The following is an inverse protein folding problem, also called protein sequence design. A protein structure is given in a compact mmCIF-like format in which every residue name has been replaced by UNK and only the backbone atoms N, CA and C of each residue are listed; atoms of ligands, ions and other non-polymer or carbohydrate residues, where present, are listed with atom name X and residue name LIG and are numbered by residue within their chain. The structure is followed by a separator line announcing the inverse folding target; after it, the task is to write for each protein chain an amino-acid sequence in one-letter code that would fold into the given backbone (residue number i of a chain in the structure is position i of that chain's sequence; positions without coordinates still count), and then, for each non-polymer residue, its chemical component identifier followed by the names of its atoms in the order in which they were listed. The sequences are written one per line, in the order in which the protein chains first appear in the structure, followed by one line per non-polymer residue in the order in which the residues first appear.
data_IF_259413470359
#
_entry.id   IF_259413470359
#
_cell.length_a   1.000
_cell.length_b   1.000
_cell.length_c   1.000
_cell.angle_alpha   90.00
_cell.angle_beta   90.00
_cell.angle_gamma   90.00
#
_symmetry.space_group_name_H-M   'P 1'
#
loop_
_entity.id
_entity.type
_entity.pdbx_description
1 polymer ?
#
# COMPACT_ATOMS: atom_id res chain seq x y z
N UNK A 1 -7.77 6.76 -9.02
CA UNK A 1 -7.42 5.62 -9.02
C UNK A 1 -8.05 4.63 -8.16
N UNK A 2 -8.14 4.52 -6.88
CA UNK A 2 -8.03 3.63 -5.48
C UNK A 2 -9.86 3.47 -5.74
N UNK A 3 -10.89 4.08 -6.42
CA UNK A 3 -12.41 3.64 -6.39
C UNK A 3 -12.43 2.56 -7.65
N UNK A 4 -11.70 2.41 -8.36
CA UNK A 4 -11.76 1.63 -9.92
C UNK A 4 -10.64 0.39 -9.74
N UNK A 5 -9.87 0.09 -9.11
CA UNK A 5 -8.94 -0.97 -8.74
C UNK A 5 -9.11 -1.62 -7.74
N UNK A 6 -8.91 -3.17 -7.65
CA UNK A 6 -8.98 -3.88 -6.35
C UNK A 6 -7.94 -3.52 -5.58
N UNK A 7 -6.54 -2.92 -5.47
CA UNK A 7 -5.65 -2.79 -5.12
C UNK A 7 -5.03 -1.58 -5.67
N UNK A 8 -3.94 -1.09 -4.87
CA UNK A 8 -2.78 -0.09 -4.78
C UNK A 8 -1.68 -0.64 -4.75
N UNK A 9 -0.63 -0.49 -5.29
CA UNK A 9 0.96 -0.74 -4.78
C UNK A 9 1.59 0.49 -5.05
N UNK A 10 2.40 0.92 -4.04
CA UNK A 10 3.24 1.75 -3.83
C UNK A 10 4.84 1.56 -3.91
N UNK A 11 4.99 1.69 -5.01
CA UNK A 11 6.47 1.39 -5.13
C UNK A 11 7.51 2.63 -4.79
N UNK A 12 6.83 3.83 -4.89
CA UNK A 12 7.88 4.88 -4.13
C UNK A 12 6.90 5.71 -4.23
N UNK A 13 7.52 7.05 -2.82
CA UNK A 13 6.99 8.24 -1.89
C UNK A 13 7.84 8.10 -1.11
N UNK A 14 8.11 9.91 -1.27
CA UNK A 14 8.29 10.60 0.26
C UNK A 14 7.00 10.74 1.21
N UNK A 15 8.03 11.48 2.34
CA UNK A 15 6.89 11.56 3.18
C UNK A 15 5.64 12.79 3.08
N UNK A 16 5.99 13.62 1.78
CA UNK A 16 5.42 14.32 1.35
C UNK A 16 4.63 14.63 -0.02
N UNK A 17 4.65 13.26 -0.47
CA UNK A 17 4.13 12.80 -1.72
C UNK A 17 2.65 12.64 -1.78
N UNK A 18 2.21 13.11 -3.08
CA UNK A 18 0.74 13.07 -3.52
C UNK A 18 0.03 11.76 -3.34
N UNK A 19 0.84 10.74 -3.92
CA UNK A 19 0.61 9.49 -3.40
C UNK A 19 -0.04 9.00 -2.53
N UNK A 20 0.33 9.38 -0.92
CA UNK A 20 -0.47 9.20 0.20
C UNK A 20 -1.76 8.90 0.12
N UNK A 21 -2.07 10.05 -0.60
CA UNK A 21 -3.51 10.58 -1.02
C UNK A 21 -4.44 9.30 -1.42
N UNK A 22 -3.47 8.89 -2.32
CA UNK A 22 -4.19 7.71 -2.83
C UNK A 22 -4.23 6.99 -1.65
N UNK A 23 -2.90 6.60 -1.12
CA UNK A 23 -3.04 5.20 0.00
C UNK A 23 -3.69 5.20 0.61
N UNK A 24 -4.68 6.48 1.81
CA UNK A 24 -5.30 6.71 2.09
C UNK A 24 -6.70 6.35 1.87
N UNK A 25 -6.99 6.60 0.69
CA UNK A 25 -8.12 6.56 -0.12
C UNK A 25 -8.28 5.13 -0.48
N UNK A 26 -7.19 4.20 -0.72
CA UNK A 26 -7.09 3.13 -1.14
C UNK A 26 -7.64 2.08 0.59
N UNK A 27 -7.02 2.57 1.28
CA UNK A 27 -7.42 2.05 2.95
C UNK A 27 -8.72 2.49 3.00
N UNK A 28 -9.14 3.88 2.66
CA UNK A 28 -10.85 4.35 3.12
C UNK A 28 -12.04 3.53 2.85
N UNK A 29 -11.42 2.84 1.08
CA UNK A 29 -12.47 2.46 0.31
C UNK A 29 -12.64 0.97 0.98
N UNK A 30 -11.72 0.19 1.51
CA UNK A 30 -11.31 -1.24 2.26
C UNK A 30 -10.71 -2.04 1.04
N UNK A 31 -9.79 -1.10 -0.21
CA UNK A 31 -9.02 -2.10 -1.45
C UNK A 31 -7.79 -2.51 -0.49
N UNK A 32 -7.29 -3.00 -1.32
CA UNK A 32 -5.79 -3.33 -0.69
C UNK A 32 -4.66 -2.48 -1.01
N UNK A 33 -3.88 -2.27 -0.03
CA UNK A 33 -2.82 -1.59 -0.10
C UNK A 33 -1.47 -2.28 -0.20
N UNK A 34 -0.89 -2.18 -0.75
CA UNK A 34 0.68 -2.92 -0.84
C UNK A 34 1.77 -1.72 -0.56
N UNK A 35 2.60 -1.94 0.11
CA UNK A 35 3.68 -0.98 0.07
C UNK A 35 4.94 -1.98 -0.19
N UNK A 36 5.82 -1.50 -1.37
CA UNK A 36 7.64 -2.45 -1.13
C UNK A 36 8.18 -2.36 -0.29
N UNK A 37 8.49 -3.77 0.11
CA UNK A 37 9.87 -3.60 1.20
C UNK A 37 10.42 -2.63 1.50
N UNK A 38 11.31 -2.22 0.44
CA UNK A 38 12.48 -1.44 -0.13
C UNK A 38 11.63 0.35 0.28
N UNK A 39 10.69 0.58 0.21
CA UNK A 39 10.04 1.58 1.05
C UNK A 39 9.66 1.49 2.53
N UNK A 40 9.40 0.47 3.07
CA UNK A 40 9.49 0.46 4.54
C UNK A 40 10.39 0.15 5.12
N UNK A 41 11.33 -0.41 4.63
CA UNK A 41 12.80 -0.87 5.09
C UNK A 41 13.68 0.73 5.05
N UNK A 42 12.97 2.06 4.18
CA UNK A 42 13.76 2.86 4.36
C UNK A 42 14.00 4.01 5.49
N UNK A 43 14.98 3.93 6.17
CA UNK A 43 15.09 4.62 7.03
C UNK A 43 14.74 6.11 7.29
N UNK A 44 14.29 6.63 5.93
CA UNK A 44 14.08 8.21 5.82
C UNK A 44 13.09 8.31 5.61
N UNK A 45 12.24 7.73 5.38
CA UNK A 45 10.74 7.28 5.06
C UNK A 45 10.00 7.29 6.56
N UNK A 46 8.72 8.07 7.03
CA UNK A 46 8.13 8.21 8.52
C UNK A 46 6.79 7.42 7.95
N UNK A 47 6.39 7.27 6.43
CA UNK A 47 4.64 7.90 6.35
C UNK A 47 4.37 6.21 6.21
N UNK A 48 5.25 4.92 6.12
CA UNK A 48 4.56 3.35 5.72
C UNK A 48 4.24 3.29 7.05
N UNK A 49 4.37 4.06 8.34
CA UNK A 49 3.82 2.70 9.37
C UNK A 49 2.33 3.94 9.90
N UNK A 50 2.25 5.13 9.13
CA UNK A 50 0.62 5.28 9.52
C UNK A 50 -0.12 4.51 8.91
N UNK A 51 -0.18 3.59 7.82
CA UNK A 51 -0.96 2.74 6.81
C UNK A 51 -1.09 1.05 7.62
N UNK A 52 0.64 0.82 7.95
CA UNK A 52 1.15 -0.34 8.39
C UNK A 52 -0.02 -0.71 9.69
N UNK A 53 -0.46 -2.30 9.58
CA UNK A 53 -1.36 -2.49 10.78
C UNK A 53 -2.89 -2.55 10.21
N UNK A 54 -2.86 -1.86 9.25
CA UNK A 54 -4.50 -2.12 8.40
C UNK A 54 -4.67 -2.99 8.42
N UNK A 55 -5.97 -4.13 8.46
CA UNK A 55 -6.88 -5.55 7.59
C UNK A 55 -5.74 -5.74 6.39
N UNK A 56 -6.33 -4.52 5.01
CA UNK A 56 -6.28 -4.89 3.49
C UNK A 56 -5.04 -4.10 3.40
N UNK A 57 -4.17 -4.49 3.94
CA UNK A 57 -2.42 -3.73 4.09
C UNK A 57 -1.83 -4.58 3.92
N UNK A 58 -0.20 -4.38 2.75
CA UNK A 58 0.49 -6.00 3.46
C UNK A 58 1.68 -4.94 2.41
N UNK A 59 3.03 -5.27 3.12
CA UNK A 59 4.59 -5.61 2.65
C UNK A 59 4.98 -6.13 1.67
N UNK A 60 4.82 -5.86 0.74
CA UNK A 60 5.20 -6.44 -0.66
C UNK A 60 6.31 -6.68 -0.98
N UNK A 61 6.99 -8.27 -0.87
CA UNK A 61 8.58 -8.53 -1.38
C UNK A 61 8.21 -9.32 -2.38
N UNK A 62 6.82 -10.07 -2.67
CA UNK A 62 7.29 -10.51 -4.62
C UNK A 62 5.48 -10.55 -4.48
N UNK A 63 5.35 -9.87 -6.24
CA UNK A 63 4.65 -9.74 -6.88
C UNK A 63 3.52 -10.91 -6.49
N UNK A 64 3.99 -12.02 -6.20
CA UNK A 64 2.71 -13.48 -6.23
C UNK A 64 2.08 -12.82 -5.16
N UNK A 65 2.23 -12.10 -4.25
CA UNK A 65 1.83 -11.88 -3.10
C UNK A 65 0.05 -11.23 -3.16
N UNK A 66 0.14 -10.24 -3.87
CA UNK A 66 -0.94 -9.16 -5.20
C UNK A 66 -2.31 -10.50 -5.14
N UNK A 67 -1.75 -11.33 -6.52
CA UNK A 67 -2.70 -12.21 -6.94
C UNK A 67 -3.40 -12.77 -5.58
N UNK A 68 -2.36 -13.53 -5.13
CA UNK A 68 -3.10 -14.29 -3.57
C UNK A 68 -3.71 -13.68 -2.62
N UNK A 69 -3.68 -12.34 -2.72
CA UNK A 69 -4.39 -12.08 -1.28
C UNK A 69 -5.90 -10.88 -2.25
N UNK A 70 -6.06 -10.77 -3.54
CA UNK A 70 -6.95 -10.24 -3.92
C UNK A 70 -7.76 -11.43 -4.30
N UNK A 71 -7.79 -12.48 -4.69
CA UNK A 71 -8.36 -13.34 -5.12
C UNK A 71 -9.20 -14.37 -3.96
N UNK A 72 -8.14 -14.15 -2.44
CA UNK A 72 -8.95 -14.81 -1.45
C UNK A 72 -10.06 -13.96 -0.42
N UNK A 73 -10.12 -12.46 -0.92
CA UNK A 73 -10.57 -11.17 -0.50
C UNK A 73 -11.97 -10.77 -0.37
#
# INVERSE_FOLDING_TARGET
MAAISDATVIVEASDTSGTLHQAAECQRLGRWLFIMKSVVDDPRLTWPSKFLGHEKTHILENTHDIVERIDHA
#
